data_IF_457667642163
#
_entry.id   IF_457667642163
#
_cell.length_a   1.000
_cell.length_b   1.000
_cell.length_c   1.000
_cell.angle_alpha   90.00
_cell.angle_beta   90.00
_cell.angle_gamma   90.00
#
_symmetry.space_group_name_H-M   'P 1'
#
loop_
_entity.id
_entity.type
_entity.pdbx_description
1 polymer ?
#
# COMPACT_ATOMS: atom_id res chain seq x y z
N UNK A 1 0.66 11.05 -26.38
CA UNK A 1 1.06 11.36 -24.66
C UNK A 1 0.99 9.88 -24.12
N UNK A 2 0.92 8.94 -25.00
CA UNK A 2 0.96 7.69 -24.70
C UNK A 2 1.86 6.74 -23.90
N UNK A 3 3.35 7.00 -24.29
CA UNK A 3 4.32 5.95 -24.09
C UNK A 3 4.90 6.71 -23.08
N UNK A 4 4.91 7.92 -22.64
CA UNK A 4 5.23 8.11 -20.97
C UNK A 4 4.77 7.73 -19.91
N UNK A 5 3.03 7.52 -19.99
CA UNK A 5 2.24 7.41 -18.94
C UNK A 5 2.09 5.62 -18.67
N UNK A 6 2.79 4.84 -19.74
CA UNK A 6 2.79 3.86 -19.94
C UNK A 6 4.24 3.52 -18.82
N UNK A 7 4.91 4.06 -19.28
CA UNK A 7 6.13 3.70 -18.60
C UNK A 7 6.14 3.67 -16.98
N UNK A 8 5.31 5.27 -16.50
CA UNK A 8 5.33 5.62 -15.31
C UNK A 8 4.42 4.36 -14.48
N UNK A 9 3.74 3.77 -14.90
CA UNK A 9 2.69 2.79 -14.65
C UNK A 9 3.04 1.67 -13.83
N UNK A 10 4.30 1.00 -15.40
CA UNK A 10 4.95 -0.28 -14.94
C UNK A 10 6.01 -0.30 -14.00
N UNK A 11 6.91 0.86 -13.89
CA UNK A 11 7.14 1.73 -13.16
C UNK A 11 6.94 1.61 -11.81
N UNK A 12 5.80 1.89 -11.74
CA UNK A 12 5.13 1.94 -9.91
C UNK A 12 4.82 1.22 -9.73
N UNK A 13 4.43 0.08 -10.51
CA UNK A 13 3.78 -1.68 -10.82
C UNK A 13 5.33 -1.77 -9.79
N UNK A 14 6.04 -2.62 -10.65
CA UNK A 14 7.72 -2.96 -10.26
C UNK A 14 8.42 -3.05 -9.09
N UNK A 15 8.19 -0.87 -8.92
CA UNK A 15 8.64 -0.78 -7.39
C UNK A 15 8.08 -1.32 -6.12
N UNK A 16 6.75 -1.50 -6.36
CA UNK A 16 5.49 -1.58 -5.27
C UNK A 16 5.79 -3.25 -5.23
N UNK A 17 5.94 -4.10 -5.87
CA UNK A 17 6.60 -5.52 -6.11
C UNK A 17 7.98 -5.94 -5.26
N UNK A 18 9.16 -5.41 -5.75
CA UNK A 18 10.17 -4.97 -5.06
C UNK A 18 10.06 -4.74 -3.82
N UNK A 19 9.38 -3.59 -3.32
CA UNK A 19 9.55 -3.09 -1.99
C UNK A 19 8.84 -4.48 -1.09
N UNK A 20 7.44 -5.47 -1.64
CA UNK A 20 6.92 -6.54 -1.05
C UNK A 20 7.80 -7.27 -1.22
N UNK A 21 9.18 -7.94 -2.11
CA UNK A 21 10.09 -8.86 -2.30
C UNK A 21 11.04 -8.97 -0.95
N UNK A 22 11.55 -7.39 -1.26
CA UNK A 22 12.44 -6.74 -0.28
C UNK A 22 11.61 -7.19 1.79
N UNK A 23 10.82 -7.27 1.92
CA UNK A 23 10.00 -6.88 2.94
C UNK A 23 10.00 -8.51 3.19
N UNK A 24 9.45 -9.58 2.60
CA UNK A 24 9.20 -10.75 2.51
C UNK A 24 10.66 -11.33 2.40
N UNK A 25 11.43 -11.17 2.06
CA UNK A 25 13.12 -11.97 2.05
C UNK A 25 13.09 -11.22 3.60
N UNK A 26 13.48 -10.25 3.62
CA UNK A 26 13.67 -10.37 5.64
C UNK A 26 13.05 -10.77 6.23
N UNK A 27 11.95 -10.85 6.41
CA UNK A 27 10.63 -11.43 7.70
C UNK A 27 11.22 -13.30 7.42
N UNK A 28 11.53 -14.04 6.20
CA UNK A 28 11.90 -14.91 6.49
C UNK A 28 13.27 -15.38 6.36
N UNK A 29 13.90 -14.67 6.81
CA UNK A 29 15.41 -15.00 6.60
C UNK A 29 15.77 -15.64 8.05
N UNK A 30 16.04 -16.48 8.35
CA UNK A 30 16.73 -17.51 9.53
C UNK A 30 17.96 -17.28 10.16
N UNK A 31 18.61 -16.67 10.94
CA UNK A 31 17.49 -16.22 11.82
C UNK A 31 16.79 -14.69 11.39
N UNK A 32 15.68 -13.95 12.04
CA UNK A 32 15.31 -12.55 11.46
C UNK A 32 15.83 -11.70 12.23
N UNK A 33 16.16 -10.70 11.09
CA UNK A 33 17.08 -9.53 11.78
C UNK A 33 15.80 -8.49 11.94
N UNK A 34 15.67 -8.38 13.32
CA UNK A 34 14.58 -7.34 13.87
C UNK A 34 15.00 -5.80 12.91
N UNK A 35 16.12 -5.35 12.89
CA UNK A 35 16.05 -4.23 12.89
C UNK A 35 16.76 -3.82 11.16
N UNK A 36 17.20 -4.93 10.31
CA UNK A 36 16.67 -5.41 8.91
C UNK A 36 15.50 -4.83 8.34
N UNK A 37 14.46 -5.37 9.17
CA UNK A 37 13.04 -5.93 8.86
C UNK A 37 12.69 -4.27 9.42
N UNK A 38 12.80 -3.58 9.98
CA UNK A 38 12.13 -2.44 11.04
C UNK A 38 12.49 -1.14 9.79
N UNK A 39 13.70 -1.07 9.15
CA UNK A 39 14.53 -0.34 8.58
C UNK A 39 13.58 -0.58 6.78
N UNK A 40 13.91 -2.00 6.62
CA UNK A 40 12.80 -1.85 5.02
C UNK A 40 11.72 -1.27 4.78
N UNK A 41 10.71 -2.02 6.60
CA UNK A 41 9.63 -1.19 6.67
C UNK A 41 9.50 0.50 6.90
N UNK A 42 10.70 1.20 7.02
CA UNK A 42 10.44 2.83 7.49
C UNK A 42 10.47 3.14 5.79
N UNK A 43 11.42 2.48 5.22
CA UNK A 43 12.27 2.95 3.62
C UNK A 43 10.69 2.86 2.78
N UNK A 44 9.81 1.86 3.02
CA UNK A 44 8.65 1.37 2.07
C UNK A 44 7.41 2.65 2.38
N UNK A 45 7.68 2.25 3.77
CA UNK A 45 6.74 3.91 3.78
C UNK A 45 6.93 5.36 3.28
N UNK A 46 7.98 5.29 3.47
CA UNK A 46 8.36 6.75 2.87
C UNK A 46 8.24 6.42 0.98
N UNK A 47 8.66 5.54 0.70
CA UNK A 47 8.20 5.48 -1.18
C UNK A 47 7.00 5.51 -1.10
N UNK A 48 6.20 4.77 -0.54
CA UNK A 48 4.81 4.54 -0.77
C UNK A 48 3.87 5.93 -0.80
N UNK A 49 3.88 6.80 0.36
CA UNK A 49 3.56 8.09 0.59
C UNK A 49 4.00 9.23 -0.43
N UNK A 50 5.40 8.82 -1.23
CA UNK A 50 5.66 10.00 -2.36
C UNK A 50 5.09 9.03 -3.46
N UNK A 51 4.68 8.42 -3.58
CA UNK A 51 3.76 7.71 -4.56
C UNK A 51 2.38 7.91 -4.76
N UNK A 52 1.78 8.13 -3.39
CA UNK A 52 0.62 7.83 -3.23
C UNK A 52 0.51 9.82 -3.50
N UNK A 53 1.49 10.17 -3.09
CA UNK A 53 1.30 11.95 -3.28
C UNK A 53 1.29 12.51 -4.39
N UNK A 54 1.81 11.87 -5.59
CA UNK A 54 2.16 12.13 -6.91
C UNK A 54 0.89 11.48 -7.69
N UNK A 55 0.93 10.40 -7.32
CA UNK A 55 -0.35 9.49 -8.06
C UNK A 55 -1.74 9.30 -7.61
N UNK A 56 -2.11 9.90 -6.49
CA UNK A 56 -2.97 9.25 -5.77
C UNK A 56 -3.25 7.94 -5.62
N UNK A 57 -4.63 7.44 -5.68
CA UNK A 57 -5.12 6.31 -5.52
C UNK A 57 -4.34 4.93 -6.70
N UNK A 58 -3.94 4.28 -6.25
CA UNK A 58 -3.41 3.05 -7.15
C UNK A 58 -4.10 2.05 -7.86
N UNK A 59 -4.89 2.31 -8.34
CA UNK A 59 -6.58 1.76 -8.69
C UNK A 59 -6.08 0.92 -9.80
N UNK A 60 -7.23 0.05 -10.21
CA UNK A 60 -6.75 -1.38 -11.68
C UNK A 60 -6.91 -0.84 -12.73
N UNK A 61 -7.71 0.37 -13.23
CA UNK A 61 -7.56 1.03 -14.83
C UNK A 61 -6.44 1.95 -14.56
N UNK A 62 -6.11 2.61 -13.73
CA UNK A 62 -4.68 3.05 -13.68
C UNK A 62 -3.52 2.63 -13.82
N UNK A 63 -3.23 1.18 -12.99
CA UNK A 63 -1.85 0.76 -12.30
C UNK A 63 -2.02 -0.78 -12.97
N UNK A 64 -2.98 -1.30 -12.54
CA UNK A 64 -3.53 -3.05 -12.76
C UNK A 64 -3.38 -3.34 -11.12
N UNK A 65 -4.59 -4.46 -11.07
CA UNK A 65 -5.07 -5.24 -10.20
C UNK A 65 -3.65 -5.47 -9.01
N UNK A 66 -2.73 -6.11 -9.70
CA UNK A 66 -1.14 -6.16 -9.08
C UNK A 66 -0.74 -5.18 -8.27
N UNK A 67 -0.29 -4.07 -8.84
CA UNK A 67 -0.20 -2.93 -8.35
C UNK A 67 -0.78 -2.28 -7.46
N UNK A 68 -2.36 -2.19 -7.41
CA UNK A 68 -3.46 -1.82 -6.41
C UNK A 68 -3.30 -2.59 -5.17
N UNK A 69 -3.18 -4.07 -5.29
CA UNK A 69 -3.04 -4.77 -4.42
C UNK A 69 -1.69 -4.68 -3.53
N UNK A 70 -0.50 -4.62 -4.39
CA UNK A 70 0.90 -4.68 -3.69
C UNK A 70 0.84 -2.79 -2.96
N UNK A 71 -0.09 -1.63 -3.17
CA UNK A 71 -0.05 -0.74 -2.49
C UNK A 71 -1.29 -0.61 -1.34
N UNK A 72 -2.33 -1.55 -1.72
CA UNK A 72 -3.09 -1.51 -0.08
C UNK A 72 -2.19 -2.54 0.61
N UNK A 73 -1.90 -3.72 -0.07
CA UNK A 73 -0.77 -4.13 1.65
C UNK A 73 0.54 -4.02 1.61
N UNK A 74 1.14 -3.32 1.31
CA UNK A 74 1.99 -1.97 1.96
C UNK A 74 1.03 -1.22 3.03
N UNK A 75 0.24 -0.64 2.75
CA UNK A 75 0.00 0.55 3.60
C UNK A 75 -0.91 -0.36 4.38
N UNK A 76 -1.66 -1.75 4.50
CA UNK A 76 -2.50 -1.94 5.49
C UNK A 76 -1.64 -2.22 6.72
N UNK A 77 -0.11 -2.39 6.45
CA UNK A 77 0.78 -2.42 7.42
C UNK A 77 1.44 -1.50 8.12
N UNK A 78 0.92 0.05 7.79
CA UNK A 78 1.83 0.64 8.16
C UNK A 78 1.68 0.91 9.85
N UNK A 79 1.75 1.58 10.76
CA UNK A 79 1.78 1.34 12.41
C UNK A 79 0.46 2.69 12.83
N UNK A 80 0.03 2.50 13.53
CA UNK A 80 -1.18 3.63 14.31
C UNK A 80 -0.82 4.79 14.00
N UNK A 81 0.61 5.30 13.93
CA UNK A 81 0.97 6.47 14.04
C UNK A 81 0.22 7.05 12.73
N UNK A 82 0.44 6.46 11.65
CA UNK A 82 -0.23 6.56 10.11
C UNK A 82 -1.08 6.37 9.58
N UNK A 83 -2.02 6.50 10.90
CA UNK A 83 -3.94 5.96 10.55
C UNK A 83 -4.17 7.39 9.79
N UNK A 84 -4.10 9.12 9.90
CA UNK A 84 -4.82 9.64 9.24
C UNK A 84 -4.29 9.26 7.56
N UNK A 85 -3.04 9.00 7.42
CA UNK A 85 -2.53 8.84 5.95
C UNK A 85 -3.78 7.29 5.36
N UNK A 86 -3.73 6.41 6.59
CA UNK A 86 -4.70 5.40 5.83
C UNK A 86 -6.49 5.51 5.81
N UNK A 87 -6.55 6.58 6.35
CA UNK A 87 -7.99 6.82 6.00
C UNK A 87 -7.94 7.78 5.19
N UNK A 88 -7.10 8.81 5.01
CA UNK A 88 -7.16 9.54 3.54
C UNK A 88 -7.33 8.43 2.49
N UNK A 89 -6.14 7.48 2.08
CA UNK A 89 -6.24 6.26 1.19
C UNK A 89 -7.32 5.07 1.18
N UNK A 90 -8.17 4.99 2.55
CA UNK A 90 -9.36 4.56 2.45
C UNK A 90 -10.35 5.00 1.74
N UNK A 91 -10.75 6.27 2.04
CA UNK A 91 -11.42 7.17 1.28
C UNK A 91 -11.44 7.20 -0.55
N UNK A 92 -10.08 7.47 -0.60
CA UNK A 92 -9.81 7.30 -2.15
C UNK A 92 -10.66 6.11 -2.25
N UNK A 93 -10.15 5.29 -2.14
CA UNK A 93 -10.45 3.53 -2.64
C UNK A 93 -12.06 3.17 -2.04
N UNK A 94 -13.24 3.83 -1.49
CA UNK A 94 -14.42 4.23 -1.21
C UNK A 94 -14.85 4.69 -1.98
N UNK A 95 -14.28 5.97 -2.81
CA UNK A 95 -14.82 6.79 -4.07
C UNK A 95 -14.41 6.41 -5.05
N UNK A 96 -13.86 4.75 -5.60
CA UNK A 96 -13.44 4.56 -6.79
C UNK A 96 -14.30 3.07 -7.28
N UNK A 97 -15.40 3.03 -6.90
CA UNK A 97 -16.49 2.51 -7.48
C UNK A 97 -16.18 1.35 -8.35
N UNK A 98 -15.47 0.20 -7.41
CA UNK A 98 -15.29 -0.84 -7.72
C UNK A 98 -13.81 -0.84 -9.12
N UNK A 99 -13.05 0.73 -8.93
CA UNK A 99 -11.54 -0.01 -9.85
C UNK A 99 -10.63 -0.27 -8.41
N UNK A 100 -11.04 -1.04 -7.62
CA UNK A 100 -10.24 -1.54 -6.22
C UNK A 100 -11.07 -2.99 -5.94
N UNK A 101 -10.20 -3.61 -5.25
CA UNK A 101 -10.75 -4.47 -4.27
C UNK A 101 -11.61 -4.47 -2.93
N UNK A 102 -12.70 -5.01 -3.26
CA UNK A 102 -13.88 -4.36 -2.10
C UNK A 102 -13.40 -5.07 -0.70
N UNK A 103 -12.74 -6.37 -0.79
CA UNK A 103 -12.13 -7.10 0.01
C UNK A 103 -11.12 -6.18 0.89
N UNK A 104 -10.23 -5.47 0.36
CA UNK A 104 -9.14 -4.68 0.75
C UNK A 104 -9.24 -3.19 1.39
N UNK A 105 -10.33 -2.79 0.53
CA UNK A 105 -11.41 -1.39 1.17
C UNK A 105 -12.20 -1.99 2.59
N UNK A 106 -12.49 -3.75 3.13
CA UNK A 106 -13.40 -3.36 4.01
C UNK A 106 -12.11 -3.72 5.14
N UNK A 107 -10.47 -4.49 4.94
CA UNK A 107 -9.91 -5.12 5.77
C UNK A 107 -9.11 -3.41 5.87
N UNK A 108 -9.16 -2.40 4.97
CA UNK A 108 -8.12 -1.40 5.39
C UNK A 108 -8.88 -0.51 6.49
N UNK A 109 -9.95 -0.75 6.61
CA UNK A 109 -10.98 -0.42 7.10
C UNK A 109 -11.53 -0.73 8.75
N UNK A 110 -11.39 -2.24 8.73
CA UNK A 110 -11.26 -2.88 9.76
C UNK A 110 -9.62 -2.10 10.67
N UNK A 111 -8.89 -2.01 10.01
CA UNK A 111 -7.18 -2.01 10.88
C UNK A 111 -7.51 -0.55 11.20
N UNK A 112 -8.16 0.77 10.44
CA UNK A 112 -8.47 1.76 10.94
C UNK A 112 -9.75 1.85 12.25
N UNK A 113 -10.67 0.75 12.07
CA UNK A 113 -10.79 1.17 13.48
C UNK A 113 -9.93 0.20 14.13
N UNK A 114 -9.23 -0.59 14.74
CA UNK A 114 -8.68 -1.18 15.62
C UNK A 114 -7.81 -0.15 16.17
N UNK A 115 -7.12 0.58 15.14
CA UNK A 115 -6.33 1.85 15.64
C UNK A 115 -7.27 2.86 16.45
N UNK A 116 -8.41 3.34 15.89
CA UNK A 116 -9.66 4.11 16.61
C UNK A 116 -10.27 3.28 18.18
N UNK A 117 -10.34 2.43 18.50
CA UNK A 117 -10.80 1.37 19.34
C UNK A 117 -12.46 0.99 19.01
N UNK A 118 -12.39 1.47 17.67
CA UNK A 118 -13.96 0.89 17.34
C UNK A 118 -14.20 -0.16 16.79
N UNK A 119 -15.56 -1.08 16.95
CA UNK A 119 -15.62 -2.12 16.17
C UNK A 119 -15.58 -2.43 14.72
N UNK A 120 -15.37 -3.63 14.54
CA UNK A 120 -14.72 -4.13 13.09
C UNK A 120 -16.23 -4.35 12.35
N UNK A 121 -16.03 -3.83 10.77
CA UNK A 121 -17.20 -3.93 10.22
C UNK A 121 -17.55 -5.59 9.28
#
# INVERSE_FOLDING_TARGET
>A
MTSKNIKDKNIIADMLQGMIDKDQKAINKKPVDKEEVKQIMIANRKTVRSIVKEHGLISFSKFGEKASFNAWLLIQHFPKTSIRFMEKYLDMMEKAKGDVNPRNVAYLQDRVNVYKGKPLM
#
